data_IF_154141909253
#
_entry.id   IF_154141909253
#
_cell.length_a   1.000
_cell.length_b   1.000
_cell.length_c   1.000
_cell.angle_alpha   90.00
_cell.angle_beta   90.00
_cell.angle_gamma   90.00
#
_symmetry.space_group_name_H-M   'P 1'
#
loop_
_entity.id
_entity.type
_entity.pdbx_description
1 polymer ?
#
# COMPACT_ATOMS: atom_id res chain seq x y z
N UNK A 1 27.06 -21.09 4.06
CA UNK A 1 26.51 -19.76 3.57
C UNK A 1 26.09 -19.18 3.86
N UNK A 2 26.32 -17.74 3.65
CA UNK A 2 26.12 -16.25 4.11
C UNK A 2 24.72 -16.31 3.63
N UNK A 3 23.53 -16.50 4.57
CA UNK A 3 21.94 -15.77 4.56
C UNK A 3 22.34 -14.62 3.78
N UNK A 4 22.01 -14.34 2.88
CA UNK A 4 21.73 -13.16 1.84
C UNK A 4 20.12 -13.26 2.43
N UNK A 5 19.99 -11.69 3.40
CA UNK A 5 18.51 -11.52 3.43
C UNK A 5 17.44 -11.40 2.32
N UNK A 6 16.81 -12.06 2.11
CA UNK A 6 15.78 -12.47 0.84
C UNK A 6 15.23 -10.88 0.36
N UNK A 7 15.14 -9.61 1.29
CA UNK A 7 14.46 -8.71 0.94
C UNK A 7 15.67 -7.76 0.49
N UNK A 8 14.87 -7.11 -1.02
CA UNK A 8 15.81 -5.43 -1.38
C UNK A 8 15.99 -4.34 -1.06
N UNK A 9 15.26 -4.54 0.37
CA UNK A 9 15.62 -3.46 1.24
C UNK A 9 16.74 -3.24 2.67
N UNK A 10 17.12 -1.95 2.44
CA UNK A 10 17.89 -1.78 3.58
C UNK A 10 17.42 -1.40 4.80
N UNK A 11 16.36 -0.75 5.02
CA UNK A 11 16.23 -0.89 6.34
C UNK A 11 15.65 -2.33 6.89
N UNK A 12 15.92 -2.57 8.39
CA UNK A 12 14.98 -3.85 9.04
C UNK A 12 13.36 -3.00 9.42
N UNK A 13 12.19 -4.06 8.37
CA UNK A 13 10.88 -3.79 8.33
C UNK A 13 10.23 -4.97 9.24
N UNK A 14 9.91 -4.73 9.94
CA UNK A 14 8.70 -5.83 10.73
C UNK A 14 7.77 -6.32 9.60
N UNK A 15 7.50 -7.47 9.30
CA UNK A 15 6.50 -8.57 9.04
C UNK A 15 5.69 -8.08 9.58
N UNK A 16 4.28 -7.56 8.83
CA UNK A 16 2.88 -7.63 9.13
C UNK A 16 2.20 -9.12 8.82
N UNK A 17 1.29 -8.43 9.33
CA UNK A 17 0.00 -9.89 9.27
C UNK A 17 -0.77 -10.06 7.94
N UNK A 18 -0.81 -10.45 6.95
CA UNK A 18 -1.34 -10.69 5.85
C UNK A 18 -3.35 -10.45 5.82
N UNK A 19 -3.47 -9.57 4.52
CA UNK A 19 -4.67 -9.25 4.84
C UNK A 19 -5.46 -8.78 6.05
N UNK A 20 -4.56 -8.13 6.94
CA UNK A 20 -4.47 -6.66 7.99
C UNK A 20 -3.95 -5.67 7.85
N UNK A 21 -4.34 -4.48 8.45
CA UNK A 21 -3.80 -3.16 8.46
C UNK A 21 -2.35 -3.12 8.59
N UNK A 22 -1.88 -4.14 9.36
CA UNK A 22 -0.12 -4.19 9.98
C UNK A 22 0.35 -4.51 8.15
N UNK A 23 -0.13 -5.19 7.79
CA UNK A 23 0.62 -5.53 5.76
C UNK A 23 0.23 -4.84 5.28
N UNK A 24 -0.39 -4.15 5.40
CA UNK A 24 -0.46 -2.23 4.53
C UNK A 24 0.55 -1.57 4.98
N UNK A 25 0.55 -1.64 6.57
CA UNK A 25 1.91 -0.40 7.15
C UNK A 25 3.34 -0.75 6.94
N UNK A 26 3.44 -2.56 6.78
CA UNK A 26 4.61 -2.85 5.97
C UNK A 26 5.08 -2.64 4.91
N UNK A 27 3.98 -2.60 3.58
CA UNK A 27 4.14 -2.12 2.42
C UNK A 27 4.39 -0.75 2.13
N UNK A 28 3.59 -0.03 3.07
CA UNK A 28 4.40 1.80 3.21
C UNK A 28 5.64 1.93 3.67
N UNK A 29 5.98 0.66 4.68
CA UNK A 29 7.56 1.01 4.97
C UNK A 29 8.24 0.92 3.94
N UNK A 30 8.29 -0.18 2.98
CA UNK A 30 9.27 -1.20 1.78
C UNK A 30 8.78 0.28 0.95
N UNK A 31 7.88 0.64 0.50
CA UNK A 31 7.79 1.76 -0.55
C UNK A 31 8.91 3.10 0.20
N UNK A 32 8.59 3.72 1.16
CA UNK A 32 9.35 4.35 1.71
C UNK A 32 11.00 4.59 1.87
N UNK A 33 11.60 3.11 2.47
CA UNK A 33 12.70 2.67 1.82
C UNK A 33 13.45 1.93 0.20
N UNK A 34 12.12 2.10 -0.58
CA UNK A 34 12.93 2.14 -1.82
C UNK A 34 12.94 3.56 -2.30
N UNK A 35 12.13 4.16 -1.85
CA UNK A 35 12.36 5.93 -2.41
C UNK A 35 13.84 6.13 -2.11
N UNK A 36 14.06 5.85 -0.72
CA UNK A 36 15.45 6.43 0.13
C UNK A 36 16.58 5.83 -0.59
N UNK A 37 16.34 4.63 -1.43
CA UNK A 37 17.30 3.93 -2.04
C UNK A 37 17.27 4.45 -3.40
N UNK A 38 16.60 5.61 -3.82
CA UNK A 38 16.46 6.12 -5.26
C UNK A 38 15.85 5.11 -6.23
N UNK A 39 15.91 3.68 -5.62
CA UNK A 39 15.47 2.50 -6.82
C UNK A 39 13.72 2.48 -7.27
N UNK A 40 13.68 3.17 -8.17
CA UNK A 40 12.24 3.35 -9.19
C UNK A 40 11.56 1.91 -9.38
N UNK A 41 12.75 1.04 -9.57
CA UNK A 41 11.44 -0.03 -10.04
C UNK A 41 11.20 -0.95 -8.66
N UNK A 42 12.08 -0.78 -7.69
CA UNK A 42 11.31 -1.35 -6.45
C UNK A 42 10.07 -0.73 -5.84
N UNK A 43 10.37 0.89 -5.91
CA UNK A 43 9.14 1.23 -5.18
C UNK A 43 7.73 1.57 -6.06
N UNK A 44 7.98 1.28 -7.38
CA UNK A 44 6.58 0.84 -8.56
C UNK A 44 6.01 -0.92 -7.38
N UNK A 45 7.48 -1.88 -7.62
CA UNK A 45 6.61 -2.94 -6.80
C UNK A 45 5.82 -2.81 -5.64
N UNK A 46 6.59 -1.72 -4.99
CA UNK A 46 5.78 -1.68 -3.78
C UNK A 46 4.42 -1.25 -3.58
N UNK A 47 4.08 -0.22 -4.90
CA UNK A 47 2.92 0.14 -4.85
C UNK A 47 2.05 -1.20 -5.67
N UNK A 48 2.58 -1.83 -6.61
CA UNK A 48 1.81 -3.02 -6.81
C UNK A 48 1.43 -3.46 -5.04
N UNK A 49 2.47 -4.08 -4.62
CA UNK A 49 1.77 -4.86 -3.42
C UNK A 49 1.16 -3.94 -2.43
N UNK A 50 1.39 -2.82 -2.49
CA UNK A 50 -0.04 -2.24 -1.51
C UNK A 50 -1.12 -2.30 -2.41
N UNK A 51 -0.98 -1.99 -3.89
CA UNK A 51 -2.79 -2.56 -3.91
C UNK A 51 -3.42 -3.59 -3.71
N UNK A 52 -2.30 -4.54 -4.01
CA UNK A 52 -2.68 -6.12 -3.93
C UNK A 52 -2.75 -6.60 -1.81
N UNK A 53 -2.12 -6.00 -0.97
CA UNK A 53 -2.69 -6.00 0.24
C UNK A 53 -4.11 -5.06 0.87
N UNK A 54 -4.24 -3.66 -0.19
CA UNK A 54 -5.55 -3.41 0.23
C UNK A 54 -6.72 -4.08 -0.07
N UNK A 55 -6.44 -4.75 -1.48
CA UNK A 55 -7.86 -5.64 -2.43
C UNK A 55 -8.23 -6.76 -1.20
N UNK A 56 -7.03 -7.15 -0.69
CA UNK A 56 -6.82 -8.13 0.67
C UNK A 56 -7.47 -7.76 1.75
N UNK A 57 -7.01 -7.19 2.46
CA UNK A 57 -7.58 -6.29 3.11
C UNK A 57 -9.58 -6.37 3.20
N UNK A 58 -9.41 -5.68 2.43
CA UNK A 58 -11.03 -5.25 2.26
C UNK A 58 -11.79 -6.64 1.93
N UNK A 59 -11.34 -7.30 1.34
CA UNK A 59 -11.85 -8.98 1.37
C UNK A 59 -12.43 -9.51 2.61
N UNK A 60 -10.84 -9.22 3.52
CA UNK A 60 -10.88 -10.13 4.91
C UNK A 60 -11.88 -8.94 5.98
N UNK A 61 -11.77 -8.15 5.92
CA UNK A 61 -12.48 -7.05 6.50
C UNK A 61 -14.16 -6.74 6.60
N UNK A 62 -14.20 -6.17 4.90
CA UNK A 62 -15.39 -5.57 4.65
C UNK A 62 -15.48 -6.77 3.38
N UNK A 63 -16.42 -7.49 4.10
CA UNK A 63 -17.00 -8.43 2.45
C UNK A 63 -18.16 -7.70 1.95
N UNK A 64 -17.61 -7.97 0.64
CA UNK A 64 -18.70 -6.83 -0.03
C UNK A 64 -18.08 -5.82 -0.58
N UNK A 65 -17.37 -5.01 0.08
CA UNK A 65 -16.26 -4.16 -0.80
C UNK A 65 -15.50 -4.46 -1.02
N UNK A 66 -14.71 -3.98 -2.29
CA UNK A 66 -13.57 -3.99 -3.42
C UNK A 66 -12.85 -2.82 -3.43
N UNK A 67 -11.98 -2.62 -4.14
CA UNK A 67 -10.96 -1.30 -4.79
C UNK A 67 -12.13 -0.91 -5.70
N UNK A 68 -12.68 -0.89 -6.34
CA UNK A 68 -13.99 -0.18 -7.09
C UNK A 68 -14.67 0.65 -5.98
N UNK A 69 -15.17 -0.03 -4.98
CA UNK A 69 -15.60 1.26 -4.07
C UNK A 69 -14.81 2.37 -3.49
N UNK A 70 -13.05 1.84 -3.33
CA UNK A 70 -12.78 2.71 -2.67
C UNK A 70 -12.58 4.19 -3.56
N UNK A 71 -12.60 3.54 -5.10
CA UNK A 71 -12.25 4.28 -6.70
C UNK A 71 -13.23 5.75 -6.41
N UNK A 72 -14.49 4.94 -6.27
CA UNK A 72 -15.57 5.56 -6.21
C UNK A 72 -15.86 6.81 -4.97
N UNK A 73 -15.64 6.15 -3.72
CA UNK A 73 -14.94 7.33 -2.96
C UNK A 73 -14.07 8.53 -3.02
N UNK A 74 -13.47 8.00 -3.90
CA UNK A 74 -11.93 8.64 -3.95
C UNK A 74 -12.64 10.49 -5.00
N UNK A 75 -13.34 9.75 -6.26
CA UNK A 75 -13.33 10.66 -7.21
C UNK A 75 -14.45 11.38 -6.40
N UNK A 76 -16.00 10.94 -5.99
CA UNK A 76 -16.63 11.60 -4.87
C UNK A 76 -15.82 12.74 -4.42
N UNK A 77 -14.98 12.40 -3.93
CA UNK A 77 -14.10 13.56 -2.78
C UNK A 77 -13.16 14.20 -3.19
N UNK A 78 -12.60 13.80 -4.46
CA UNK A 78 -12.28 14.97 -5.83
C UNK A 78 -13.03 16.06 -6.53
N UNK A 79 -14.51 15.61 -6.80
CA UNK A 79 -15.86 16.31 -7.19
C UNK A 79 -15.98 17.31 -5.80
N UNK A 80 -16.18 16.92 -4.98
CA UNK A 80 -16.28 17.97 -3.47
C UNK A 80 -15.20 19.08 -3.44
N UNK A 81 -13.98 18.51 -3.97
CA UNK A 81 -12.47 19.41 -3.28
C UNK A 81 -12.78 20.55 -4.95
N UNK A 82 -12.84 20.21 -5.77
CA UNK A 82 -13.29 20.61 -7.33
C UNK A 82 -14.48 21.88 -7.34
N UNK A 83 -15.14 21.14 -6.97
CA UNK A 83 -16.74 21.86 -6.68
C UNK A 83 -16.34 23.22 -5.65
N UNK A 84 -15.52 23.59 -5.16
CA UNK A 84 -15.58 24.57 -3.95
C UNK A 84 -16.30 24.28 -2.28
N UNK A 85 -16.88 22.87 -2.55
CA UNK A 85 -17.95 22.57 -1.10
C UNK A 85 -16.86 21.74 -0.03
N UNK A 86 -15.52 21.67 -0.24
CA UNK A 86 -14.91 21.64 1.30
C UNK A 86 -13.50 22.35 1.02
N UNK A 87 -13.44 23.59 1.74
CA UNK A 87 -12.58 24.79 1.90
C UNK A 87 -11.17 23.38 2.70
#
# INVERSE_FOLDING_TARGET
MAKFPRSYHLADIPKGELGSASKIYEECQELKDSLKQNNPIMALNELADLYGTIDLFLHRQFPGLSMKDLATMSDATKRAFNSGRRK
#
